data_IF_761889812477
#
_entry.id   IF_761889812477
#
_cell.length_a   1.000
_cell.length_b   1.000
_cell.length_c   1.000
_cell.angle_alpha   90.00
_cell.angle_beta   90.00
_cell.angle_gamma   90.00
#
_symmetry.space_group_name_H-M   'P 1'
#
loop_
_entity.id
_entity.type
_entity.pdbx_description
1 polymer ?
#
# COMPACT_ATOMS: atom_id res chain seq x y z
N UNK A 1 7.51 15.64 -22.88
CA UNK A 1 7.92 14.25 -21.90
C UNK A 1 6.58 13.47 -21.75
N UNK A 2 6.32 12.53 -22.28
CA UNK A 2 4.78 11.86 -22.43
C UNK A 2 3.82 11.72 -21.00
N UNK A 3 2.47 12.00 -21.00
CA UNK A 3 1.70 11.86 -20.11
C UNK A 3 1.53 10.26 -19.40
N UNK A 4 2.82 10.48 -18.44
CA UNK A 4 2.88 9.07 -17.57
C UNK A 4 1.72 9.47 -16.23
N UNK A 5 0.54 8.10 -16.78
CA UNK A 5 -0.38 8.31 -15.51
C UNK A 5 0.22 7.91 -14.05
N UNK A 6 0.21 9.00 -13.03
CA UNK A 6 0.16 8.34 -11.14
C UNK A 6 0.15 6.83 -11.38
N UNK A 7 0.97 6.19 -10.77
CA UNK A 7 0.99 4.67 -10.61
C UNK A 7 1.38 4.00 -11.62
N UNK A 8 1.85 4.17 -12.97
CA UNK A 8 2.28 3.58 -13.75
C UNK A 8 3.68 2.21 -13.49
N UNK A 9 3.20 1.09 -13.36
CA UNK A 9 3.95 0.58 -13.02
C UNK A 9 5.62 0.01 -13.97
N UNK A 10 5.25 0.39 -15.18
CA UNK A 10 6.74 0.89 -16.60
C UNK A 10 5.50 0.95 -17.61
N UNK A 11 6.38 0.98 -18.58
CA UNK A 11 5.54 1.70 -20.05
C UNK A 11 6.40 0.16 -20.93
N UNK A 12 5.75 -0.82 -21.50
CA UNK A 12 5.66 -1.62 -22.75
C UNK A 12 5.77 -0.61 -24.09
N UNK A 13 5.93 -1.07 -25.30
CA UNK A 13 5.75 -0.94 -26.62
C UNK A 13 5.31 -2.29 -27.17
N UNK A 14 4.30 -2.70 -27.05
CA UNK A 14 3.91 -4.16 -28.22
C UNK A 14 3.41 -4.07 -29.36
N UNK A 15 3.37 -5.04 -30.35
CA UNK A 15 3.07 -5.30 -31.27
C UNK A 15 1.47 -6.05 -30.59
N UNK A 16 0.24 -5.32 -31.23
CA UNK A 16 -0.96 -6.06 -30.31
C UNK A 16 -2.03 -5.97 -31.75
N UNK A 17 -2.43 -7.65 -31.90
CA UNK A 17 -3.48 -7.51 -32.81
C UNK A 17 -5.44 -7.73 -32.07
N UNK A 18 -5.86 -6.63 -32.50
CA UNK A 18 -7.12 -6.55 -31.93
C UNK A 18 -8.36 -7.57 -32.01
N UNK A 19 -9.33 -7.35 -31.89
CA UNK A 19 -10.24 -8.05 -32.16
C UNK A 19 -10.86 -8.26 -33.64
N UNK A 20 -10.36 -7.56 -34.56
CA UNK A 20 -10.43 -7.40 -36.07
C UNK A 20 -9.71 -7.61 -36.95
N UNK A 21 -8.37 -8.39 -36.02
CA UNK A 21 -7.15 -8.83 -36.63
C UNK A 21 -6.26 -7.60 -36.63
N UNK A 22 -6.59 -6.28 -36.78
CA UNK A 22 -5.68 -5.78 -37.00
C UNK A 22 -4.80 -5.50 -36.06
N UNK A 23 -3.29 -5.51 -36.60
CA UNK A 23 -1.74 -5.51 -35.59
C UNK A 23 -1.32 -4.03 -36.12
N UNK A 24 -0.72 -3.84 -34.68
CA UNK A 24 -0.78 -2.65 -34.32
C UNK A 24 0.43 -2.52 -33.54
N UNK A 25 1.51 -1.80 -33.51
CA UNK A 25 2.39 -0.68 -32.72
C UNK A 25 1.58 -0.08 -31.49
N UNK A 26 2.09 -0.10 -30.11
CA UNK A 26 1.02 0.59 -29.60
C UNK A 26 2.22 0.58 -28.10
N UNK A 27 2.48 1.89 -27.50
CA UNK A 27 3.38 2.02 -26.08
C UNK A 27 2.11 2.30 -25.15
N UNK A 28 2.51 1.97 -24.11
CA UNK A 28 1.15 1.52 -23.06
C UNK A 28 1.87 1.57 -21.38
N UNK A 29 1.83 2.60 -21.28
CA UNK A 29 1.79 3.07 -19.45
C UNK A 29 0.98 1.74 -18.80
N UNK A 30 2.03 0.89 -18.12
CA UNK A 30 0.68 -0.33 -17.22
C UNK A 30 0.57 0.62 -15.92
N UNK A 31 -0.79 0.42 -15.60
CA UNK A 31 -0.91 1.06 -14.40
C UNK A 31 -1.48 -0.41 -13.34
N UNK A 32 -1.99 -1.38 -14.01
CA UNK A 32 -2.90 -2.74 -13.65
C UNK A 32 -2.77 -3.92 -14.27
N UNK A 33 -2.61 -4.90 -13.82
CA UNK A 33 -2.27 -6.31 -14.73
C UNK A 33 -3.15 -7.33 -14.04
N UNK A 34 -3.40 -8.37 -14.33
CA UNK A 34 -4.16 -9.68 -13.80
C UNK A 34 -3.04 -10.87 -14.59
N UNK A 35 -3.32 -11.94 -14.69
CA UNK A 35 -3.03 -13.63 -15.35
C UNK A 35 -3.56 -13.61 -16.93
N UNK A 36 -4.25 -12.94 -17.06
CA UNK A 36 -4.44 -12.53 -18.03
C UNK A 36 -4.26 -11.12 -19.42
N UNK A 37 -4.27 -10.59 -18.54
CA UNK A 37 -4.40 -9.19 -19.50
C UNK A 37 -3.82 -7.89 -18.26
N UNK A 38 -3.35 -6.71 -18.86
CA UNK A 38 -2.66 -5.82 -18.29
C UNK A 38 -3.95 -4.45 -18.65
N UNK A 39 -4.13 -3.28 -18.05
CA UNK A 39 -4.59 -2.43 -17.95
C UNK A 39 -3.69 -0.90 -18.14
N UNK A 40 -3.77 -0.11 -18.49
CA UNK A 40 -2.73 1.20 -18.82
C UNK A 40 -3.35 2.01 -19.89
N UNK A 41 -2.72 3.26 -19.82
CA UNK A 41 -2.86 4.28 -20.90
C UNK A 41 -2.16 3.73 -22.04
N UNK A 42 -2.87 3.54 -22.81
CA UNK A 42 -2.39 3.81 -24.42
C UNK A 42 -2.38 4.93 -25.34
N UNK A 43 -1.16 5.39 -25.61
CA UNK A 43 -0.41 6.50 -26.04
C UNK A 43 -0.71 7.03 -27.50
N UNK A 44 -0.99 5.87 -28.15
CA UNK A 44 -1.90 5.72 -29.52
C UNK A 44 -3.27 6.27 -29.52
N UNK A 45 -3.80 5.67 -28.34
CA UNK A 45 -5.62 6.36 -28.25
C UNK A 45 -5.61 7.26 -27.10
N UNK A 46 -4.64 7.71 -26.83
CA UNK A 46 -4.58 8.93 -25.76
C UNK A 46 -6.03 8.56 -24.43
N UNK A 47 -6.12 7.21 -24.32
CA UNK A 47 -7.35 6.43 -23.63
C UNK A 47 -6.85 5.38 -22.66
N UNK A 48 -7.13 4.92 -21.62
CA UNK A 48 -7.25 3.52 -20.61
C UNK A 48 -7.98 2.68 -21.40
N UNK A 49 -7.22 2.05 -21.69
CA UNK A 49 -7.26 0.22 -22.23
C UNK A 49 -6.93 -1.00 -21.73
N UNK A 50 -7.49 -2.01 -21.67
CA UNK A 50 -6.93 -3.21 -21.57
C UNK A 50 -6.87 -4.10 -22.76
N UNK A 51 -5.36 -4.87 -22.23
CA UNK A 51 -4.61 -5.42 -23.67
C UNK A 51 -4.70 -7.37 -22.88
N UNK A 52 -5.41 -7.83 -23.64
CA UNK A 52 -4.75 -8.89 -23.53
C UNK A 52 -3.78 -9.93 -23.74
N UNK A 53 -3.48 -10.82 -23.36
CA UNK A 53 -1.60 -11.44 -23.02
C UNK A 53 -1.91 -12.43 -24.91
N UNK A 54 -2.83 -13.23 -24.56
CA UNK A 54 -3.01 -13.82 -25.82
C UNK A 54 -2.85 -12.98 -27.24
N UNK A 55 -3.41 -12.16 -27.20
CA UNK A 55 -3.17 -11.03 -28.30
C UNK A 55 -2.08 -10.19 -28.75
N UNK A 56 -0.81 -10.46 -27.65
CA UNK A 56 0.26 -9.38 -27.81
C UNK A 56 1.41 -10.23 -28.56
N UNK A 57 1.84 -9.77 -29.68
CA UNK A 57 2.62 -10.82 -30.81
C UNK A 57 4.17 -10.50 -30.27
N UNK A 58 4.37 -9.36 -29.57
CA UNK A 58 6.11 -8.95 -29.52
C UNK A 58 5.85 -7.73 -28.37
N UNK A 59 6.55 -7.72 -26.89
CA UNK A 59 6.83 -6.83 -25.89
C UNK A 59 7.61 -6.34 -25.87
N UNK A 60 8.33 -5.28 -25.57
CA UNK A 60 9.49 -4.68 -25.37
C UNK A 60 9.68 -3.43 -23.98
N UNK A 61 10.25 -3.42 -23.03
CA UNK A 61 10.12 -2.70 -22.34
C UNK A 61 10.92 -0.98 -22.65
N UNK A 62 9.65 0.23 -22.83
CA UNK A 62 10.16 1.30 -23.51
C UNK A 62 11.09 1.60 -23.03
N UNK A 63 11.62 2.04 -21.83
CA UNK A 63 12.52 2.44 -21.06
C UNK A 63 13.95 1.34 -21.56
N UNK A 64 14.19 0.22 -21.44
CA UNK A 64 15.47 -0.47 -21.23
C UNK A 64 15.92 -1.18 -22.81
N UNK A 65 14.66 -1.01 -23.59
CA UNK A 65 14.68 -1.52 -25.04
C UNK A 65 14.88 -3.29 -24.58
N UNK A 66 14.39 -3.77 -23.60
CA UNK A 66 14.63 -5.52 -23.48
C UNK A 66 13.35 -6.08 -23.91
N UNK A 67 13.64 -7.23 -24.47
CA UNK A 67 12.29 -7.73 -25.29
C UNK A 67 11.96 -8.61 -23.57
N UNK A 68 10.39 -8.11 -23.64
CA UNK A 68 9.72 -9.28 -22.45
C UNK A 68 8.85 -10.36 -22.88
N UNK A 69 9.14 -11.85 -22.61
CA UNK A 69 9.33 -12.74 -22.83
C UNK A 69 7.83 -13.09 -22.17
N UNK A 70 7.61 -12.82 -20.92
CA UNK A 70 6.29 -13.04 -19.76
C UNK A 70 5.99 -12.16 -19.54
N UNK A 71 4.91 -10.83 -19.77
CA UNK A 71 4.80 -9.75 -19.63
C UNK A 71 4.34 -9.76 -18.35
N UNK A 72 3.75 -10.97 -17.71
CA UNK A 72 2.97 -11.00 -16.44
C UNK A 72 3.89 -11.00 -15.22
N UNK A 73 5.16 -12.11 -15.14
CA UNK A 73 6.43 -11.96 -14.74
C UNK A 73 7.08 -11.07 -14.41
N UNK A 74 7.24 -9.97 -15.71
CA UNK A 74 7.90 -8.64 -16.02
C UNK A 74 6.88 -7.73 -15.06
N UNK A 75 5.61 -7.86 -15.33
CA UNK A 75 4.70 -6.33 -14.42
C UNK A 75 5.09 -6.99 -13.27
N UNK A 76 4.59 -7.79 -12.38
CA UNK A 76 4.61 -8.26 -11.42
C UNK A 76 6.23 -7.97 -10.34
N UNK A 77 7.45 -7.89 -11.67
CA UNK A 77 8.77 -7.73 -11.08
C UNK A 77 9.11 -6.37 -10.89
N UNK A 78 8.40 -5.52 -11.83
CA UNK A 78 8.17 -4.01 -11.82
C UNK A 78 7.56 -3.55 -10.51
N UNK A 79 6.30 -4.35 -10.69
CA UNK A 79 5.04 -3.90 -9.43
C UNK A 79 5.80 -4.21 -8.00
N UNK A 80 6.42 -5.05 -7.60
CA UNK A 80 7.05 -4.89 -6.74
C UNK A 80 8.31 -3.96 -6.13
N UNK A 81 8.39 -3.43 -7.21
CA UNK A 81 9.72 -2.34 -6.53
C UNK A 81 8.90 -1.29 -6.61
N UNK A 82 7.29 -1.00 -6.30
CA UNK A 82 6.61 0.17 -6.61
C UNK A 82 6.03 0.68 -4.78
N UNK A 83 5.90 1.98 -4.77
CA UNK A 83 5.36 2.18 -2.86
C UNK A 83 4.21 1.29 -3.31
N UNK A 84 3.27 1.38 -3.60
CA UNK A 84 1.94 0.71 -3.90
C UNK A 84 1.80 -1.30 -3.62
N UNK A 85 2.93 -1.73 -4.03
CA UNK A 85 3.14 -2.67 -3.91
C UNK A 85 3.39 -2.84 -1.77
N UNK A 86 4.14 -2.32 -1.32
CA UNK A 86 4.55 -1.96 0.16
C UNK A 86 3.09 -1.88 0.66
N UNK A 87 2.22 -0.61 0.38
CA UNK A 87 1.46 -0.45 0.98
C UNK A 87 -0.07 -1.85 0.55
N UNK A 88 0.13 -2.39 -0.06
CA UNK A 88 -1.00 -3.66 -0.82
C UNK A 88 -0.45 -4.79 0.42
N UNK A 89 0.87 -4.83 0.67
CA UNK A 89 1.20 -5.99 1.62
C UNK A 89 1.19 -5.65 3.09
N UNK A 90 0.85 -4.20 3.43
CA UNK A 90 0.84 -3.75 4.28
C UNK A 90 -1.01 -3.79 4.68
N UNK A 91 -1.51 -3.45 3.77
CA UNK A 91 -3.04 -4.08 3.97
C UNK A 91 -2.99 -5.59 4.72
N UNK A 92 -2.51 -6.16 3.65
CA UNK A 92 -3.12 -7.52 3.30
C UNK A 92 -2.49 -7.98 5.07
N UNK A 93 -1.25 -8.23 5.26
CA UNK A 93 -0.36 -8.83 6.45
C UNK A 93 -0.45 -8.15 7.64
N UNK A 94 -0.57 -6.89 7.68
CA UNK A 94 -0.45 -5.88 8.87
C UNK A 94 -1.85 -5.06 9.44
N UNK A 95 -3.57 -6.10 9.05
CA UNK A 95 -4.68 -5.44 8.84
C UNK A 95 -5.10 -4.98 10.70
N UNK A 96 -4.41 -6.06 11.45
CA UNK A 96 -4.68 -5.70 12.71
C UNK A 96 -4.16 -4.63 13.56
N UNK A 97 -2.64 -4.47 13.26
CA UNK A 97 -1.91 -3.13 13.37
C UNK A 97 -1.89 -2.10 13.06
N UNK A 98 -2.95 -1.93 11.98
CA UNK A 98 -3.40 -0.65 11.47
C UNK A 98 -4.37 -0.12 11.39
N UNK A 99 -5.50 -1.18 12.19
CA UNK A 99 -6.93 -0.76 13.04
C UNK A 99 -6.75 -0.16 14.27
N UNK A 100 -5.24 -1.12 15.32
CA UNK A 100 -4.39 -0.65 16.27
C UNK A 100 -4.44 1.12 16.25
N UNK A 101 -2.99 1.38 14.91
CA UNK A 101 -2.79 2.80 14.98
C UNK A 101 -4.12 3.61 14.86
N UNK A 102 -5.11 3.16 13.96
CA UNK A 102 -6.39 3.97 13.56
C UNK A 102 -7.07 4.31 14.78
N UNK A 103 -7.31 3.47 15.58
CA UNK A 103 -8.02 3.61 16.73
C UNK A 103 -7.69 4.48 17.98
N UNK A 104 -6.37 4.41 18.04
CA UNK A 104 -5.33 5.05 18.87
C UNK A 104 -5.28 6.68 18.19
N UNK A 105 -4.86 6.99 16.94
CA UNK A 105 -5.23 8.22 16.49
C UNK A 105 -6.38 8.67 16.26
N UNK A 106 -7.50 8.21 16.09
CA UNK A 106 -8.79 8.98 15.80
C UNK A 106 -9.89 9.03 17.32
N UNK A 107 -8.79 8.94 18.62
CA UNK A 107 -9.53 8.77 19.82
C UNK A 107 -9.87 10.27 19.91
N UNK A 108 -9.07 11.28 19.51
CA UNK A 108 -10.02 12.71 19.29
C UNK A 108 -10.69 12.85 18.80
N UNK A 109 -11.63 12.06 17.74
CA UNK A 109 -12.35 12.24 16.62
C UNK A 109 -11.52 12.42 15.02
N UNK A 110 -10.03 12.82 15.35
CA UNK A 110 -9.69 13.19 13.63
C UNK A 110 -8.14 12.59 13.51
N UNK A 111 -7.96 12.50 12.45
CA UNK A 111 -6.55 11.57 12.96
C UNK A 111 -5.40 13.01 12.22
N UNK A 112 -4.29 13.26 12.71
CA UNK A 112 -3.99 15.08 12.03
C UNK A 112 -2.69 14.58 11.64
N UNK A 113 -1.89 15.85 11.13
CA UNK A 113 -0.81 15.61 10.95
C UNK A 113 0.60 14.84 11.43
N UNK A 114 0.84 15.48 13.13
CA UNK A 114 1.67 14.66 13.84
C UNK A 114 1.95 13.40 14.17
N UNK A 115 0.44 12.87 13.83
CA UNK A 115 -0.04 11.43 14.12
C UNK A 115 0.37 10.78 13.04
N UNK A 116 -0.04 10.85 12.16
CA UNK A 116 0.60 10.75 10.47
C UNK A 116 1.94 10.37 10.23
N UNK A 117 2.38 11.64 10.94
CA UNK A 117 3.84 11.25 10.56
C UNK A 117 4.59 10.36 11.85
N UNK A 118 4.11 9.97 12.71
CA UNK A 118 4.54 8.93 13.58
C UNK A 118 4.29 7.44 12.89
N UNK A 119 2.85 7.54 12.71
CA UNK A 119 2.71 6.48 11.86
C UNK A 119 3.10 5.69 10.43
N UNK A 120 3.40 6.64 9.68
CA UNK A 120 4.55 6.68 8.78
C UNK A 120 5.77 6.33 9.10
N UNK A 121 6.40 7.00 9.98
CA UNK A 121 7.44 6.36 10.70
C UNK A 121 7.58 5.07 11.06
N UNK A 122 6.62 4.62 11.89
CA UNK A 122 6.13 3.03 12.39
C UNK A 122 6.25 2.40 10.71
N UNK A 123 5.48 2.35 9.67
CA UNK A 123 5.49 1.90 8.96
C UNK A 123 6.95 1.66 7.58
N UNK A 124 7.69 2.83 7.23
CA UNK A 124 8.80 2.54 7.77
C UNK A 124 10.02 1.73 7.95
N UNK A 125 9.48 1.44 9.38
CA UNK A 125 10.62 0.59 10.18
C UNK A 125 9.81 -0.89 9.71
N UNK A 126 8.86 -1.25 10.09
CA UNK A 126 8.36 -2.35 9.78
C UNK A 126 8.77 -2.87 8.06
N UNK A 127 8.48 -1.85 7.24
CA UNK A 127 8.78 -2.65 6.21
C UNK A 127 10.28 -2.39 5.13
N UNK A 128 10.76 -1.47 5.91
CA UNK A 128 12.30 -1.14 5.49
C UNK A 128 12.29 -0.20 4.35
N UNK A 129 10.80 -0.06 3.94
CA UNK A 129 10.52 1.38 2.80
C UNK A 129 10.54 2.41 3.08
N UNK A 130 12.06 3.46 3.05
CA UNK A 130 11.53 4.72 3.55
C UNK A 130 10.67 6.02 2.40
N UNK A 131 10.14 5.10 1.39
CA UNK A 131 9.34 6.24 0.32
C UNK A 131 7.85 6.37 0.83
N UNK A 132 7.54 5.57 2.37
CA UNK A 132 6.08 6.25 2.65
C UNK A 132 6.20 7.43 3.49
N UNK A 133 5.35 8.15 2.97
CA UNK A 133 4.77 9.52 3.72
C UNK A 133 3.67 9.26 4.57
N UNK A 134 3.41 10.53 4.87
CA UNK A 134 2.16 10.91 5.64
C UNK A 134 1.22 10.78 4.65
N UNK A 135 0.87 11.63 3.41
CA UNK A 135 -0.32 10.97 2.65
C UNK A 135 -0.50 9.73 2.28
N UNK A 136 0.81 8.48 1.87
CA UNK A 136 0.87 7.17 2.14
C UNK A 136 -0.12 6.95 2.77
N UNK A 137 0.53 7.08 4.36
CA UNK A 137 0.02 6.24 5.71
C UNK A 137 -1.18 6.87 5.73
N UNK A 138 -2.23 8.04 5.49
CA UNK A 138 -3.43 7.93 5.33
C UNK A 138 -3.81 7.22 4.50
N UNK A 139 -3.36 7.20 2.76
CA UNK A 139 -4.28 6.47 2.59
C UNK A 139 -4.23 5.53 2.85
N UNK A 140 -3.32 4.42 3.13
CA UNK A 140 -3.46 3.12 3.91
C UNK A 140 -4.60 2.92 5.13
N UNK A 141 -4.33 4.08 6.18
CA UNK A 141 -5.23 4.42 7.28
C UNK A 141 -6.84 3.75 6.69
N UNK A 142 -7.33 4.69 5.76
CA UNK A 142 -8.52 5.52 5.48
C UNK A 142 -8.68 4.33 4.25
N UNK A 143 -8.36 3.30 4.23
CA UNK A 143 -8.98 1.88 3.65
C UNK A 143 -9.56 1.05 4.39
N UNK A 144 -9.45 1.33 5.90
CA UNK A 144 -10.27 0.77 6.87
C UNK A 144 -11.45 1.80 7.01
N UNK A 145 -12.47 1.17 7.78
CA UNK A 145 -13.50 1.78 8.69
C UNK A 145 -13.12 1.62 10.09
N UNK A 146 -13.22 3.44 10.81
CA UNK A 146 -12.55 3.43 12.27
C UNK A 146 -13.29 2.51 13.23
N UNK A 147 -11.99 1.35 13.79
CA UNK A 147 -12.71 0.32 14.49
C UNK A 147 -13.37 1.13 15.77
N UNK A 148 -15.01 0.28 16.26
CA UNK A 148 -15.16 0.40 17.89
C UNK A 148 -14.13 0.19 19.10
N UNK A 149 -14.59 0.52 19.87
CA UNK A 149 -13.54 -0.26 21.35
C UNK A 149 -13.59 -1.54 21.24
N UNK A 150 -14.76 -2.36 20.87
CA UNK A 150 -14.51 -3.79 20.78
C UNK A 150 -13.59 -4.16 19.60
N UNK A 151 -13.70 -3.48 18.20
CA UNK A 151 -12.35 -3.92 17.33
C UNK A 151 -11.59 -3.85 17.53
N UNK A 152 -10.92 -3.13 18.03
CA UNK A 152 -9.76 -2.51 18.99
C UNK A 152 -8.85 -3.57 19.64
N UNK A 153 -10.32 -3.90 20.51
CA UNK A 153 -9.67 -4.72 21.63
C UNK A 153 -8.99 -6.18 21.02
N UNK A 154 -10.20 -6.51 20.02
CA UNK A 154 -10.27 -7.57 19.03
C UNK A 154 -8.79 -8.10 18.18
N UNK A 155 -8.19 -6.34 17.84
CA UNK A 155 -7.66 -6.51 16.62
C UNK A 155 -6.08 -6.85 17.65
N UNK A 156 -5.84 -5.85 18.75
CA UNK A 156 -4.73 -5.96 19.31
C UNK A 156 -4.56 -7.46 20.57
N UNK A 157 -5.34 -8.21 20.44
CA UNK A 157 -5.11 -9.60 20.88
C UNK A 157 -4.70 -10.62 19.59
N UNK A 158 -5.25 -10.00 18.43
CA UNK A 158 -4.20 -11.22 16.97
C UNK A 158 -2.88 -10.19 16.80
N UNK A 159 -2.69 -9.45 17.13
CA UNK A 159 -1.32 -8.39 17.33
C UNK A 159 -0.84 -9.36 18.12
N UNK A 160 -0.86 -9.36 19.62
CA UNK A 160 -0.54 -10.17 20.59
C UNK A 160 -0.71 -12.19 20.41
N UNK A 161 -1.07 -12.14 19.42
CA UNK A 161 -0.63 -13.76 19.22
C UNK A 161 -0.37 -14.43 17.60
N UNK A 162 0.08 -13.12 16.84
CA UNK A 162 0.23 -13.25 15.90
C UNK A 162 1.89 -12.57 15.83
N UNK A 163 1.67 -11.59 16.32
CA UNK A 163 3.46 -10.65 15.89
C UNK A 163 4.21 -10.86 16.74
N UNK A 164 5.66 -10.79 16.09
CA UNK A 164 7.06 -10.91 16.88
C UNK A 164 7.13 -9.88 17.64
N UNK A 165 7.73 -10.09 18.79
CA UNK A 165 8.28 -9.23 19.77
C UNK A 165 8.82 -7.68 19.27
N UNK A 166 9.27 -7.82 18.42
CA UNK A 166 9.93 -6.32 17.43
C UNK A 166 8.50 -5.92 16.91
N UNK A 167 7.79 -6.35 16.49
CA UNK A 167 6.89 -5.30 15.58
C UNK A 167 5.87 -5.20 17.21
N UNK A 168 5.52 -5.92 17.77
CA UNK A 168 4.54 -5.85 18.67
C UNK A 168 5.07 -4.06 19.59
N UNK A 169 6.36 -4.76 19.85
CA UNK A 169 7.21 -3.14 20.66
C UNK A 169 7.13 -1.81 20.18
N UNK A 170 7.53 -1.86 18.46
CA UNK A 170 7.57 -1.12 18.05
C UNK A 170 6.24 -0.33 17.94
N UNK A 171 4.99 -1.20 17.78
CA UNK A 171 3.65 -0.77 17.84
C UNK A 171 3.70 0.07 18.66
N UNK A 172 3.37 -0.57 19.88
CA UNK A 172 3.22 0.26 21.69
C UNK A 172 3.89 1.29 21.52
N UNK A 173 5.26 1.58 21.23
CA UNK A 173 5.68 2.72 21.13
C UNK A 173 5.36 3.72 20.16
N UNK A 174 4.94 2.98 18.75
CA UNK A 174 3.96 4.11 17.84
C UNK A 174 2.96 4.86 18.50
N UNK A 175 1.99 3.76 19.07
CA UNK A 175 0.93 4.37 19.89
C UNK A 175 1.06 5.45 21.46
N UNK A 176 2.35 5.06 21.96
CA UNK A 176 2.85 5.70 22.88
C UNK A 176 3.00 7.20 21.74
N UNK A 177 3.88 7.53 20.99
CA UNK A 177 4.37 8.74 20.10
C UNK A 177 2.83 9.42 19.90
N UNK A 178 2.25 8.72 19.06
CA UNK A 178 0.98 9.34 19.03
C UNK A 178 -0.36 10.04 19.88
N UNK A 179 -0.30 9.33 21.20
CA UNK A 179 -0.85 9.94 21.91
C UNK A 179 0.04 11.13 22.18
N UNK A 180 0.73 10.97 22.62
CA UNK A 180 1.70 11.98 23.03
C UNK A 180 2.46 13.39 22.18
N UNK A 181 1.94 13.20 20.80
CA UNK A 181 1.51 14.32 19.74
C UNK A 181 0.91 15.66 20.24
N UNK A 182 -0.46 14.91 20.88
CA UNK A 182 -1.44 15.93 22.02
C UNK A 182 -0.72 16.65 23.36
N UNK A 183 -1.38 17.85 23.15
CA UNK A 183 -0.87 18.69 24.76
C UNK A 183 -1.35 18.05 25.85
N UNK A 184 -2.97 17.31 25.81
CA UNK A 184 -3.49 16.56 26.91
C UNK A 184 -3.59 15.07 26.83
N UNK A 185 -3.71 14.35 27.21
CA UNK A 185 -4.16 12.73 26.85
C UNK A 185 -5.35 12.41 27.76
N UNK A 186 -6.15 12.53 26.58
CA UNK A 186 -8.00 11.97 26.82
C UNK A 186 -8.21 10.37 27.56
N UNK A 187 -9.03 10.70 28.48
CA UNK A 187 -9.90 9.20 28.69
C UNK A 187 -9.22 8.06 28.32
N UNK A 188 -10.18 8.34 26.97
CA UNK A 188 -9.85 7.19 25.92
C UNK A 188 -8.43 6.46 25.74
N UNK A 189 -7.64 7.62 25.18
CA UNK A 189 -6.36 7.25 24.70
C UNK A 189 -5.48 6.78 25.93
N UNK A 190 -5.67 7.10 27.18
CA UNK A 190 -5.24 6.32 27.94
C UNK A 190 -5.71 4.96 28.53
N UNK A 191 -7.22 5.41 28.46
CA UNK A 191 -7.73 3.24 28.28
C UNK A 191 -7.39 2.62 27.15
N UNK A 192 -6.93 3.16 25.79
CA UNK A 192 -6.06 2.14 25.05
C UNK A 192 -4.92 2.02 25.51
N UNK A 193 -3.76 2.77 25.63
CA UNK A 193 -2.70 2.78 26.12
C UNK A 193 -2.39 1.33 27.15
N UNK A 194 -3.24 1.60 28.20
CA UNK A 194 -3.56 0.66 29.80
C UNK A 194 -3.51 -0.23 29.24
N UNK A 195 -4.83 -1.00 28.08
CA UNK A 195 -4.91 -2.15 27.48
C UNK A 195 -3.68 -2.73 26.38
N UNK A 196 -3.41 -1.84 25.58
CA UNK A 196 -2.06 -1.82 24.30
C UNK A 196 -0.90 -2.45 25.76
N UNK A 197 -0.39 -1.99 27.36
CA UNK A 197 0.46 -2.44 28.04
C UNK A 197 0.23 -3.39 28.56
N UNK A 198 -0.88 -3.91 28.91
CA UNK A 198 -1.15 -5.02 29.19
C UNK A 198 -1.22 -6.19 28.21
N UNK A 199 -1.58 -5.99 27.21
CA UNK A 199 -1.57 -7.05 25.89
C UNK A 199 -0.33 -7.21 25.27
N UNK A 200 0.55 -6.03 25.34
CA UNK A 200 1.73 -6.17 24.43
C UNK A 200 2.85 -5.94 25.59
N UNK A 201 3.55 -7.20 26.37
CA UNK A 201 4.53 -6.57 27.40
C UNK A 201 5.59 -6.07 26.66
N UNK A 202 6.27 -4.93 27.32
CA UNK A 202 7.62 -4.85 26.64
C UNK A 202 8.52 -5.51 27.49
N UNK A 203 8.94 -7.03 26.88
CA UNK A 203 10.17 -7.55 27.17
C UNK A 203 11.33 -6.80 26.74
#
# INVERSE_FOLDING_TARGET
MSNRPPNTITTLTICYEDYGGEITQRGVSVTDFDEEQMDGFCHLREQRRTFRYDRVLSCVNANTGEAVNNINVHLMSHYKQTLRYTLDLLYRNHPDALKVLLYVAKADGQVRAPELKVIAGFLKVLTRDFRIDESAARELLYAFDAPSLHGFKVSTGKVASRGNASTTRSLLLACRAIVNTGKTVTAVEQEALDYLSKRLPLE
#
